data_IF_470130963067
#
_entry.id   IF_470130963067
#
_cell.length_a   1.000
_cell.length_b   1.000
_cell.length_c   1.000
_cell.angle_alpha   90.00
_cell.angle_beta   90.00
_cell.angle_gamma   90.00
#
_symmetry.space_group_name_H-M   'P 1'
#
loop_
_entity.id
_entity.type
_entity.pdbx_description
1 polymer ?
#
# COMPACT_ATOMS: atom_id res chain seq x y z
N UNK A 1 60.56 -22.46 14.30
CA UNK A 1 59.13 -22.85 13.97
C UNK A 1 58.19 -22.99 14.79
N UNK A 2 58.28 -22.57 15.83
CA UNK A 2 57.14 -22.55 16.91
C UNK A 2 56.48 -21.44 17.22
N UNK A 3 57.05 -20.17 17.11
CA UNK A 3 55.98 -19.12 16.60
C UNK A 3 54.96 -19.03 15.80
N UNK A 4 55.51 -19.86 14.56
CA UNK A 4 54.15 -19.58 13.64
C UNK A 4 53.09 -20.56 13.96
N UNK A 5 53.18 -21.24 15.02
CA UNK A 5 51.80 -22.33 15.28
C UNK A 5 51.42 -21.22 16.11
N UNK A 6 51.87 -20.26 16.72
CA UNK A 6 51.47 -19.75 17.92
C UNK A 6 50.33 -18.56 17.50
N UNK A 7 50.83 -18.14 16.69
CA UNK A 7 50.16 -17.01 15.92
C UNK A 7 48.90 -17.28 14.96
N UNK A 8 49.10 -18.27 14.06
CA UNK A 8 48.21 -19.43 13.65
C UNK A 8 46.52 -19.39 14.41
N UNK A 9 47.16 -20.59 15.70
CA UNK A 9 46.30 -20.77 16.76
C UNK A 9 45.42 -19.29 17.50
N UNK A 10 46.21 -18.14 17.76
CA UNK A 10 45.45 -17.05 17.88
C UNK A 10 44.60 -16.44 16.91
N UNK A 11 44.67 -16.58 15.74
CA UNK A 11 44.13 -15.81 14.34
C UNK A 11 42.78 -17.05 14.54
N UNK A 12 42.87 -17.98 14.47
CA UNK A 12 41.90 -19.45 14.61
C UNK A 12 40.92 -18.68 15.98
N UNK A 13 41.42 -18.74 16.63
CA UNK A 13 40.52 -18.16 18.33
C UNK A 13 39.72 -16.92 17.91
N UNK A 14 40.54 -15.87 17.35
CA UNK A 14 39.79 -14.84 17.25
C UNK A 14 38.38 -14.73 16.01
N UNK A 15 38.85 -15.79 15.36
CA UNK A 15 37.75 -15.97 13.97
C UNK A 15 36.54 -16.29 14.70
N UNK A 16 36.69 -17.49 15.16
CA UNK A 16 35.83 -18.27 16.10
C UNK A 16 34.64 -17.75 17.42
N UNK A 17 35.54 -16.50 17.32
CA UNK A 17 34.49 -15.98 18.75
C UNK A 17 34.30 -14.48 18.01
N UNK A 18 34.73 -14.31 17.00
CA UNK A 18 33.92 -13.28 16.16
C UNK A 18 32.40 -13.57 15.29
N UNK A 19 32.87 -15.13 14.90
CA UNK A 19 31.47 -15.48 14.72
C UNK A 19 30.30 -15.94 15.52
N UNK A 20 31.24 -16.50 16.58
CA UNK A 20 30.33 -16.61 17.81
C UNK A 20 29.28 -15.47 17.85
N UNK A 21 30.01 -14.27 18.41
CA UNK A 21 29.37 -12.86 18.71
C UNK A 21 28.43 -12.11 17.40
N UNK A 22 28.59 -12.56 16.17
CA UNK A 22 27.89 -12.34 15.05
C UNK A 22 26.46 -13.42 14.67
N UNK A 23 26.50 -14.75 15.46
CA UNK A 23 25.52 -15.63 15.03
C UNK A 23 24.52 -15.42 16.46
N UNK A 24 25.41 -15.07 17.80
CA UNK A 24 24.64 -14.66 18.89
C UNK A 24 23.78 -13.40 18.58
N UNK A 25 24.67 -12.41 17.84
CA UNK A 25 23.84 -11.13 17.66
C UNK A 25 22.60 -11.29 16.77
N UNK A 26 22.69 -12.20 15.54
CA UNK A 26 21.39 -12.29 14.68
C UNK A 26 20.86 -13.27 15.68
N UNK A 27 20.87 -13.87 16.18
CA UNK A 27 19.75 -14.97 16.82
C UNK A 27 19.07 -13.98 18.36
N UNK A 28 19.86 -13.33 18.71
CA UNK A 28 18.78 -11.93 19.58
C UNK A 28 18.32 -11.14 18.47
N UNK A 29 18.03 -10.52 17.34
CA UNK A 29 17.50 -9.99 16.58
C UNK A 29 16.04 -10.61 16.22
N UNK A 30 16.11 -11.95 15.47
CA UNK A 30 15.42 -12.59 14.93
C UNK A 30 14.56 -13.69 16.12
N UNK A 31 15.17 -13.33 17.01
CA UNK A 31 13.27 -13.36 18.29
C UNK A 31 13.13 -11.51 18.61
N UNK A 32 12.34 -11.76 17.18
CA UNK A 32 11.46 -10.07 17.14
C UNK A 32 10.63 -10.47 18.66
N UNK A 33 10.36 -9.77 19.63
CA UNK A 33 9.59 -10.19 20.70
C UNK A 33 8.37 -10.42 20.26
N UNK A 34 7.40 -11.54 20.28
CA UNK A 34 6.01 -11.58 19.38
C UNK A 34 5.21 -10.29 20.84
N UNK A 35 4.67 -10.10 19.47
CA UNK A 35 3.68 -8.59 19.49
C UNK A 35 2.93 -8.81 20.23
N UNK A 36 2.50 -8.73 22.04
CA UNK A 36 1.51 -8.12 22.76
C UNK A 36 0.63 -7.35 22.21
N UNK A 37 -0.71 -7.34 21.77
CA UNK A 37 -0.91 -6.33 21.94
C UNK A 37 -1.17 -4.98 23.33
N UNK A 38 -0.53 -4.51 24.02
CA UNK A 38 -0.60 -3.38 24.89
C UNK A 38 -1.92 -3.07 24.82
N UNK A 39 -2.54 -2.92 25.50
CA UNK A 39 -3.71 -2.27 25.37
C UNK A 39 -3.25 -0.62 25.48
N UNK A 40 -4.12 0.08 24.90
CA UNK A 40 -3.87 1.40 25.03
C UNK A 40 -4.41 1.60 26.58
N UNK A 41 -4.01 1.94 27.31
CA UNK A 41 -4.23 2.42 28.96
C UNK A 41 -5.03 3.70 28.98
N UNK A 42 -6.35 3.38 28.51
CA UNK A 42 -6.96 4.46 29.10
C UNK A 42 -8.09 4.42 30.50
N UNK A 43 -7.16 4.88 31.41
CA UNK A 43 -7.66 4.58 32.59
C UNK A 43 -9.03 4.67 32.68
N UNK A 44 -9.23 3.84 33.16
CA UNK A 44 -10.59 3.45 34.04
C UNK A 44 -12.18 3.63 32.84
N UNK A 45 -13.04 2.09 33.07
CA UNK A 45 -14.39 2.06 31.96
C UNK A 45 -14.11 1.62 31.03
N UNK A 46 -14.55 0.10 30.62
CA UNK A 46 -14.73 -0.35 29.43
C UNK A 46 -13.40 -0.58 28.41
N UNK A 47 -12.26 -1.59 28.28
CA UNK A 47 -11.57 -1.97 27.78
C UNK A 47 -12.25 -2.81 26.74
N UNK A 48 -13.56 -3.11 26.44
CA UNK A 48 -14.24 -3.82 25.61
C UNK A 48 -15.33 -2.98 24.80
N UNK A 49 -15.59 -1.50 25.29
CA UNK A 49 -16.38 -0.33 24.34
C UNK A 49 -15.03 -0.24 24.05
N UNK A 50 -13.86 0.74 24.44
CA UNK A 50 -12.36 1.00 23.28
C UNK A 50 -12.39 0.24 22.22
N UNK A 51 -12.24 -1.35 22.67
CA UNK A 51 -12.07 -2.01 21.35
C UNK A 51 -13.17 -2.16 20.56
N UNK A 52 -14.34 -2.30 20.60
CA UNK A 52 -15.31 -2.19 19.75
C UNK A 52 -15.12 -0.77 19.05
N UNK A 53 -15.21 0.40 19.86
CA UNK A 53 -15.01 1.53 19.38
C UNK A 53 -13.69 1.95 18.31
N UNK A 54 -12.61 1.12 18.80
CA UNK A 54 -11.55 1.13 17.30
C UNK A 54 -12.14 0.13 16.26
N UNK A 55 -12.47 -1.09 16.75
CA UNK A 55 -12.82 -1.47 15.29
C UNK A 55 -14.24 -1.08 13.85
N UNK A 56 -14.69 -0.15 14.90
CA UNK A 56 -16.12 -0.07 14.02
C UNK A 56 -15.09 1.40 13.48
N UNK A 57 -14.49 2.54 13.72
CA UNK A 57 -13.36 3.15 13.55
C UNK A 57 -12.98 2.45 12.39
N UNK A 58 -11.77 1.74 12.10
CA UNK A 58 -11.06 0.86 11.17
C UNK A 58 -11.61 0.66 10.35
N UNK A 59 -12.66 -0.29 10.40
CA UNK A 59 -13.90 -0.76 9.42
C UNK A 59 -14.43 0.11 8.54
N UNK A 60 -14.78 1.35 8.87
CA UNK A 60 -15.79 2.22 8.84
C UNK A 60 -14.72 2.89 7.58
N UNK A 61 -13.83 3.26 8.21
CA UNK A 61 -12.59 3.62 7.20
C UNK A 61 -11.90 2.99 6.48
N UNK A 62 -12.21 1.49 6.49
CA UNK A 62 -11.62 0.46 4.92
C UNK A 62 -12.86 0.67 4.49
N UNK A 63 -14.10 0.35 4.80
CA UNK A 63 -15.55 0.50 3.63
C UNK A 63 -15.45 2.43 3.06
N UNK A 64 -14.60 3.29 3.25
CA UNK A 64 -14.70 4.61 2.47
C UNK A 64 -13.65 4.69 2.20
N UNK A 65 -12.33 3.64 2.59
CA UNK A 65 -11.12 3.46 1.51
C UNK A 65 -11.41 2.85 0.48
N UNK A 66 -11.99 1.70 0.08
CA UNK A 66 -12.62 0.67 -0.66
C UNK A 66 -13.77 1.45 -1.70
N UNK A 67 -14.49 2.42 -1.07
CA UNK A 67 -15.52 3.28 -1.77
C UNK A 67 -14.63 4.11 -2.68
N UNK A 68 -13.61 4.90 -2.10
CA UNK A 68 -12.77 5.75 -3.04
C UNK A 68 -11.66 5.03 -3.73
N UNK A 69 -11.09 4.20 -3.33
CA UNK A 69 -10.31 3.26 -4.32
C UNK A 69 -10.70 3.21 -5.52
N UNK A 70 -11.87 2.35 -5.30
CA UNK A 70 -12.45 1.79 -6.65
C UNK A 70 -12.74 3.09 -7.09
N UNK A 71 -13.03 4.14 -6.96
CA UNK A 71 -13.62 5.50 -7.85
C UNK A 71 -12.51 5.83 -8.66
N UNK A 72 -11.32 6.07 -7.66
CA UNK A 72 -10.11 7.06 -7.76
C UNK A 72 -8.71 6.36 -7.73
N UNK A 73 -8.91 5.08 -6.96
CA UNK A 73 -7.07 4.64 -6.27
C UNK A 73 -6.61 5.32 -5.28
N UNK A 74 -7.22 5.68 -3.87
CA UNK A 74 -6.83 6.75 -3.05
C UNK A 74 -7.09 5.93 -1.86
N UNK A 75 -7.49 4.69 -2.31
CA UNK A 75 -7.81 3.99 -0.82
C UNK A 75 -6.84 3.72 0.92
N UNK A 76 -5.56 3.59 0.24
CA UNK A 76 -4.90 3.55 1.26
C UNK A 76 -4.28 5.33 2.20
N UNK A 77 -4.61 6.73 1.33
CA UNK A 77 -4.82 7.77 1.69
C UNK A 77 -5.74 7.94 3.10
N UNK A 78 -6.78 7.07 2.59
CA UNK A 78 -7.69 7.06 4.03
C UNK A 78 -7.53 6.07 5.00
N UNK A 79 -7.14 4.90 4.87
CA UNK A 79 -7.35 3.48 5.78
C UNK A 79 -5.94 4.21 6.50
N UNK A 80 -5.02 3.77 5.73
CA UNK A 80 -3.59 3.96 6.48
C UNK A 80 -3.38 5.14 7.77
N UNK A 81 -3.59 6.26 7.42
CA UNK A 81 -4.02 7.21 8.48
C UNK A 81 -4.71 7.43 9.69
N UNK A 82 -5.93 6.28 9.33
CA UNK A 82 -6.78 5.56 10.05
C UNK A 82 -6.26 4.67 10.96
N UNK A 83 -5.04 3.73 10.74
CA UNK A 83 -4.64 2.47 11.27
C UNK A 83 -3.87 3.13 12.09
N UNK A 84 -3.02 3.93 11.39
CA UNK A 84 -1.92 5.03 12.37
C UNK A 84 -2.67 5.78 13.79
N UNK A 85 -3.75 6.43 13.74
CA UNK A 85 -4.29 7.11 14.35
C UNK A 85 -5.05 6.14 15.51
N UNK A 86 -5.59 5.09 15.00
CA UNK A 86 -5.75 4.22 16.02
C UNK A 86 -4.82 3.46 16.75
N UNK A 87 -3.75 2.67 16.05
CA UNK A 87 -2.79 2.32 16.73
C UNK A 87 -1.56 2.77 16.23
N UNK A 88 -1.20 3.78 17.35
CA UNK A 88 0.02 4.20 16.83
C UNK A 88 1.02 3.79 17.39
N UNK A 89 1.25 2.87 18.68
CA UNK A 89 2.12 2.37 19.16
C UNK A 89 2.77 0.92 18.02
N UNK A 90 2.33 0.36 17.28
CA UNK A 90 1.94 -0.38 16.30
C UNK A 90 2.95 -0.47 15.18
N UNK A 91 3.80 -1.59 14.61
CA UNK A 91 5.15 -1.43 13.97
C UNK A 91 3.95 -0.76 12.50
N UNK A 92 4.97 0.08 11.75
CA UNK A 92 4.49 0.43 10.50
C UNK A 92 4.28 -0.67 9.16
N UNK A 93 4.82 -1.68 9.48
CA UNK A 93 5.19 -2.40 8.28
C UNK A 93 3.92 -3.56 8.50
N UNK A 94 3.38 -3.66 10.27
CA UNK A 94 1.69 -4.44 10.51
C UNK A 94 0.83 -3.40 10.19
N UNK A 95 1.20 -2.27 9.89
CA UNK A 95 -0.55 -1.38 9.63
C UNK A 95 -0.10 -1.68 8.02
N UNK A 96 0.87 -1.24 6.91
CA UNK A 96 0.79 -1.39 5.68
C UNK A 96 0.47 -2.98 5.33
N UNK A 97 0.87 -3.68 6.04
CA UNK A 97 0.31 -5.46 5.72
C UNK A 97 -1.15 -5.63 6.05
N UNK A 98 -1.74 -5.24 6.73
CA UNK A 98 -3.16 -4.92 7.87
C UNK A 98 -3.77 -4.31 6.29
N UNK A 99 -3.64 -3.54 5.87
CA UNK A 99 -3.81 -2.31 4.98
C UNK A 99 -4.20 -3.30 3.56
N UNK A 100 -2.82 -3.86 3.37
CA UNK A 100 -2.81 -4.51 2.13
C UNK A 100 -3.95 -5.96 2.20
N UNK A 101 -4.17 -6.48 3.48
CA UNK A 101 -5.18 -7.61 3.42
C UNK A 101 -6.67 -7.32 3.18
N UNK A 102 -6.77 -5.76 3.78
CA UNK A 102 -8.40 -5.27 3.44
C UNK A 102 -8.52 -5.06 1.70
N UNK A 103 -7.45 -4.12 1.30
CA UNK A 103 -7.06 -3.73 0.04
C UNK A 103 -7.19 -4.28 -0.93
N UNK A 104 -6.69 -5.94 -0.95
CA UNK A 104 -6.43 -6.89 -1.91
C UNK A 104 -8.25 -7.41 -2.66
N UNK A 105 -8.67 -7.51 -1.56
CA UNK A 105 -10.28 -7.65 -1.63
C UNK A 105 -10.99 -6.84 -2.81
N UNK A 106 -11.26 -5.85 -1.97
CA UNK A 106 -11.57 -4.46 -2.24
C UNK A 106 -11.38 -4.39 -3.97
N UNK A 107 -9.96 -4.03 -4.49
CA UNK A 107 -9.83 -3.93 -5.27
C UNK A 107 -9.61 -5.24 -6.30
N UNK A 108 -9.92 -6.40 -6.08
CA UNK A 108 -10.26 -7.57 -6.94
C UNK A 108 -11.37 -7.12 -7.22
N UNK A 109 -12.38 -6.89 -6.80
CA UNK A 109 -13.69 -6.78 -6.96
C UNK A 109 -14.26 -5.52 -7.81
N UNK A 110 -13.39 -4.56 -7.31
CA UNK A 110 -13.24 -3.44 -8.72
C UNK A 110 -12.69 -3.82 -9.51
N UNK A 111 -11.64 -4.28 -10.28
CA UNK A 111 -10.80 -4.88 -11.22
C UNK A 111 -11.93 -5.87 -11.87
N UNK A 112 -12.59 -6.78 -11.04
CA UNK A 112 -13.83 -7.98 -11.79
C UNK A 112 -14.66 -7.16 -12.56
N UNK A 113 -15.39 -5.83 -11.73
CA UNK A 113 -16.63 -5.37 -12.41
C UNK A 113 -16.27 -4.36 -13.67
N UNK A 114 -15.10 -3.88 -13.50
CA UNK A 114 -14.59 -2.63 -14.35
C UNK A 114 -13.91 -3.57 -15.59
N UNK A 115 -13.36 -5.07 -15.96
CA UNK A 115 -12.94 -5.94 -16.70
C UNK A 115 -13.95 -6.27 -17.34
N UNK A 116 -15.68 -6.59 -16.66
CA UNK A 116 -16.50 -6.60 -17.59
C UNK A 116 -17.12 -5.61 -18.32
N UNK A 117 -17.08 -4.47 -18.48
CA UNK A 117 -16.98 -2.90 -18.98
C UNK A 117 -16.23 -2.86 -20.14
N UNK A 118 -15.45 -2.44 -19.82
CA UNK A 118 -14.10 -2.59 -20.69
C UNK A 118 -13.14 -3.70 -21.24
N UNK A 119 -12.67 -3.71 -22.99
CA UNK A 119 -12.15 -4.57 -23.09
C UNK A 119 -10.60 -4.26 -22.57
N UNK A 120 -9.71 -5.32 -22.06
CA UNK A 120 -8.38 -5.36 -21.65
C UNK A 120 -7.64 -5.90 -22.08
N UNK A 121 -7.02 -4.86 -22.85
CA UNK A 121 -5.53 -5.80 -23.50
C UNK A 121 -4.46 -6.68 -22.91
N UNK A 122 -4.98 -7.76 -22.63
CA UNK A 122 -3.91 -8.72 -21.80
C UNK A 122 -2.84 -9.21 -22.05
N UNK A 123 -2.16 -8.85 -23.29
CA UNK A 123 -1.07 -8.96 -23.80
C UNK A 123 0.06 -7.85 -22.90
N UNK A 124 -0.86 -6.35 -23.11
CA UNK A 124 -0.10 -5.86 -22.37
C UNK A 124 -0.02 -5.86 -20.55
N UNK A 125 -1.37 -5.86 -20.27
CA UNK A 125 -1.61 -6.02 -18.79
C UNK A 125 -1.13 -7.38 -18.25
N UNK A 126 -0.79 -8.26 -18.29
CA UNK A 126 -0.37 -9.25 -18.27
C UNK A 126 1.47 -9.13 -17.48
N UNK A 127 1.58 -8.95 -18.65
CA UNK A 127 3.21 -8.82 -18.10
C UNK A 127 3.82 -7.69 -17.44
N UNK A 128 3.00 -6.36 -17.45
CA UNK A 128 2.94 -4.93 -16.59
C UNK A 128 3.03 -5.56 -15.10
N UNK A 129 1.37 -6.43 -14.84
CA UNK A 129 1.44 -7.09 -13.86
C UNK A 129 2.23 -7.42 -12.75
N UNK A 130 2.70 -8.82 -13.74
CA UNK A 130 4.12 -9.50 -13.34
C UNK A 130 4.90 -8.57 -12.83
N UNK A 131 5.47 -7.64 -13.74
CA UNK A 131 6.69 -6.55 -12.70
C UNK A 131 6.00 -5.76 -11.92
N UNK A 132 4.92 -5.39 -11.97
CA UNK A 132 4.44 -4.36 -10.62
C UNK A 132 4.51 -5.40 -9.17
N UNK A 133 3.90 -6.75 -9.18
CA UNK A 133 3.95 -7.78 -8.62
C UNK A 133 5.64 -7.60 -7.79
N UNK A 134 6.75 -7.83 -8.92
CA UNK A 134 8.00 -7.87 -8.55
C UNK A 134 8.57 -6.62 -8.11
N UNK A 135 8.32 -5.53 -8.61
CA UNK A 135 8.32 -4.14 -7.71
C UNK A 135 7.73 -3.81 -6.84
N UNK A 136 6.44 -4.61 -6.16
CA UNK A 136 5.68 -4.38 -4.92
C UNK A 136 6.03 -5.47 -3.72
N UNK A 137 6.70 -7.00 -4.44
CA UNK A 137 7.51 -7.30 -3.97
C UNK A 137 9.00 -7.21 -3.21
N UNK A 138 9.59 -6.16 -3.75
CA UNK A 138 10.87 -5.28 -3.18
C UNK A 138 11.02 -4.27 -2.55
N UNK A 139 9.36 -3.88 -2.77
CA UNK A 139 9.01 -2.45 -2.10
C UNK A 139 8.82 -3.24 -0.40
N UNK A 140 7.95 -3.50 -0.47
CA UNK A 140 7.53 -4.76 0.62
C UNK A 140 8.87 -5.35 1.09
N UNK A 141 9.54 -5.82 1.17
CA UNK A 141 11.05 -6.28 1.34
C UNK A 141 11.70 -4.85 1.99
N UNK A 142 11.79 -4.32 1.15
CA UNK A 142 12.85 -3.14 1.65
C UNK A 142 12.38 -2.51 2.81
N UNK A 143 10.62 -1.79 2.60
CA UNK A 143 10.34 -1.11 4.15
C UNK A 143 10.48 -2.45 5.34
N UNK A 144 10.36 -3.54 5.49
CA UNK A 144 10.32 -4.43 6.91
C UNK A 144 12.25 -4.43 6.88
N UNK A 145 13.18 -4.00 6.60
CA UNK A 145 14.56 -3.46 6.51
C UNK A 145 14.89 -2.10 7.64
N UNK A 146 13.51 -1.26 7.32
CA UNK A 146 14.10 0.43 7.52
C UNK A 146 13.43 0.10 9.11
N UNK A 147 13.91 1.45 9.63
CA UNK A 147 13.23 1.28 11.28
C UNK A 147 12.02 2.05 10.94
N UNK A 148 11.13 1.87 12.32
CA UNK A 148 9.85 2.04 12.56
C UNK A 148 10.23 3.29 12.85
N UNK A 149 10.79 4.20 13.45
CA UNK A 149 10.81 5.75 13.20
C UNK A 149 11.20 6.37 12.56
N UNK A 150 11.96 6.33 11.68
CA UNK A 150 11.73 6.73 10.25
C UNK A 150 10.42 6.44 8.98
N UNK A 151 10.00 5.27 9.14
CA UNK A 151 8.76 5.18 8.50
C UNK A 151 7.74 6.08 9.18
N UNK A 152 7.78 6.10 10.20
CA UNK A 152 6.61 7.20 11.09
C UNK A 152 6.72 8.87 10.75
N UNK A 153 8.06 8.64 10.57
CA UNK A 153 8.31 10.60 10.26
C UNK A 153 7.90 10.69 8.85
N UNK A 154 8.55 10.03 8.07
CA UNK A 154 8.55 9.57 6.82
C UNK A 154 7.06 10.04 6.01
N UNK A 155 6.14 9.17 6.81
CA UNK A 155 4.97 8.96 6.57
C UNK A 155 3.86 10.30 5.81
N UNK A 156 3.80 11.18 6.96
CA UNK A 156 3.09 12.29 6.83
C UNK A 156 3.46 13.42 5.55
N UNK A 157 4.73 13.10 5.45
CA UNK A 157 5.61 14.00 4.14
C UNK A 157 4.96 13.19 2.76
N UNK A 158 5.19 11.96 2.81
CA UNK A 158 4.70 11.07 1.30
C UNK A 158 3.51 10.74 1.33
N UNK A 159 2.17 11.52 2.13
CA UNK A 159 0.82 11.75 2.19
C UNK A 159 0.87 13.39 1.76
N UNK A 160 1.57 14.18 1.97
CA UNK A 160 1.27 15.66 2.04
C UNK A 160 1.70 15.67 0.14
N UNK A 161 3.03 15.27 -0.07
CA UNK A 161 3.48 14.79 -1.25
C UNK A 161 2.14 14.27 -2.22
N UNK A 162 1.85 13.38 -2.14
CA UNK A 162 1.24 12.47 -2.85
C UNK A 162 -0.36 13.64 -3.02
N UNK A 163 -1.00 14.17 -2.28
CA UNK A 163 -2.05 14.58 -1.99
C UNK A 163 -1.28 15.89 -2.92
N UNK A 164 -0.31 16.55 -2.71
CA UNK A 164 -0.49 17.91 -3.89
C UNK A 164 -0.16 18.10 -4.85
N UNK A 165 0.43 16.39 -5.23
CA UNK A 165 0.37 16.02 -6.70
C UNK A 165 -0.81 15.41 -6.93
N UNK A 166 -2.00 15.12 -6.18
CA UNK A 166 -3.32 14.72 -6.87
C UNK A 166 -4.07 16.03 -7.17
N UNK A 167 -3.92 17.38 -5.81
CA UNK A 167 -4.95 18.32 -6.42
C UNK A 167 -4.52 19.46 -7.90
N UNK A 168 -2.82 18.69 -7.97
CA UNK A 168 -2.45 19.69 -9.02
C UNK A 168 -2.86 19.26 -10.19
N UNK A 169 -3.43 18.42 -10.32
CA UNK A 169 -3.81 17.66 -11.98
C UNK A 169 -5.54 17.53 -12.27
N UNK A 170 -5.80 18.62 -13.11
CA UNK A 170 -6.99 19.02 -13.20
C UNK A 170 -7.55 18.42 -14.68
N UNK A 171 -6.58 18.42 -15.53
CA UNK A 171 -7.39 17.41 -16.33
C UNK A 171 -7.11 16.00 -16.95
N UNK A 172 -7.54 15.13 -17.16
CA UNK A 172 -7.21 13.83 -17.73
C UNK A 172 -8.10 13.22 -17.95
N UNK A 173 -7.65 12.38 -19.54
CA UNK A 173 -8.33 11.39 -19.99
C UNK A 173 -9.37 11.33 -20.56
N UNK A 174 -9.97 12.42 -21.08
CA UNK A 174 -10.91 12.64 -22.64
C UNK A 174 -11.22 11.68 -22.84
N UNK A 175 -10.18 11.13 -23.97
CA UNK A 175 -9.88 10.53 -25.20
C UNK A 175 -8.90 9.61 -25.10
N UNK A 176 -9.39 8.44 -26.02
CA UNK A 176 -8.49 7.27 -25.70
C UNK A 176 -7.37 7.66 -27.18
N UNK A 177 -6.19 7.82 -26.78
CA UNK A 177 -5.44 8.32 -27.89
C UNK A 177 -4.09 7.39 -27.27
N UNK A 178 -3.87 6.03 -27.69
CA UNK A 178 -2.67 5.95 -27.34
C UNK A 178 -1.64 6.25 -27.92
N UNK A 179 -0.53 6.57 -27.02
CA UNK A 179 0.76 7.67 -27.89
C UNK A 179 1.85 6.28 -27.84
N UNK A 180 1.46 4.55 -28.13
CA UNK A 180 2.68 3.99 -27.60
C UNK A 180 1.86 2.71 -28.59
N UNK A 181 2.08 1.53 -29.78
CA UNK A 181 1.56 0.38 -29.74
C UNK A 181 2.96 -0.25 -30.20
N UNK A 182 1.95 -2.02 -29.52
CA UNK A 182 2.78 -3.36 -30.12
C UNK A 182 3.90 -3.28 -28.48
N UNK A 183 5.24 -3.03 -29.25
CA UNK A 183 6.29 -3.56 -27.98
C UNK A 183 6.64 -2.30 -27.02
N UNK A 184 6.38 -1.34 -27.82
CA UNK A 184 6.47 0.14 -26.88
C UNK A 184 5.31 0.19 -26.00
N UNK A 185 4.24 0.09 -26.67
CA UNK A 185 3.12 0.14 -25.34
C UNK A 185 3.29 -0.94 -23.98
N UNK A 186 3.82 -1.84 -24.49
CA UNK A 186 4.23 -3.22 -23.56
C UNK A 186 5.60 -2.57 -22.11
N UNK A 187 6.53 -2.15 -23.01
CA UNK A 187 7.44 -1.50 -22.41
C UNK A 187 7.32 -0.57 -21.75
N UNK A 188 6.41 0.66 -22.05
CA UNK A 188 5.57 1.61 -21.23
C UNK A 188 5.09 1.15 -20.17
N UNK A 189 4.16 0.42 -20.28
CA UNK A 189 3.33 -0.22 -19.24
C UNK A 189 4.04 -1.44 -18.50
N UNK A 190 5.14 -2.19 -18.14
CA UNK A 190 5.73 -2.80 -18.16
C UNK A 190 6.91 -1.39 -16.61
N UNK A 191 7.13 -0.41 -17.81
CA UNK A 191 8.07 0.38 -16.98
C UNK A 191 7.28 1.38 -15.68
N UNK A 192 5.91 1.48 -16.15
CA UNK A 192 4.84 2.26 -15.04
C UNK A 192 4.44 0.89 -14.23
N UNK A 193 4.59 -0.37 -14.33
CA UNK A 193 4.14 -1.69 -13.33
C UNK A 193 4.66 -1.51 -12.37
N UNK A 194 6.32 -1.75 -12.62
CA UNK A 194 7.72 -2.02 -11.83
C UNK A 194 7.84 -0.64 -11.40
N UNK A 195 7.69 0.35 -11.42
CA UNK A 195 7.81 1.55 -10.55
C UNK A 195 6.96 2.17 -9.28
N UNK A 196 5.60 2.13 -9.83
CA UNK A 196 4.09 2.18 -9.29
C UNK A 196 4.21 0.98 -8.90
N UNK A 197 4.58 -0.45 -8.62
CA UNK A 197 4.56 -1.79 -8.03
C UNK A 197 5.93 -1.29 -6.92
N UNK A 198 6.49 -1.27 -7.14
CA UNK A 198 7.38 -1.00 -5.71
C UNK A 198 7.24 0.27 -5.06
N UNK A 199 6.73 1.31 -5.00
CA UNK A 199 6.27 2.59 -4.60
C UNK A 199 4.50 1.82 -3.92
N UNK A 200 4.45 1.04 -4.38
CA UNK A 200 2.69 0.35 -3.32
C UNK A 200 3.39 -0.65 -2.40
N UNK A 201 4.26 -1.21 -3.01
CA UNK A 201 5.10 -2.18 -1.47
C UNK A 201 5.68 -1.71 -0.72
N UNK A 202 6.33 -0.16 -0.90
CA UNK A 202 6.78 0.43 -0.03
C UNK A 202 6.64 1.56 0.80
N UNK A 203 5.19 1.55 0.46
CA UNK A 203 4.41 2.67 0.87
C UNK A 203 3.04 2.62 0.97
N UNK A 204 2.61 2.23 -0.94
CA UNK A 204 1.16 2.24 -0.70
C UNK A 204 0.00 3.52 -0.89
N UNK A 205 -0.13 4.32 -0.50
CA UNK A 205 -1.31 5.33 -0.23
C UNK A 205 -0.97 6.06 -1.81
N UNK A 206 -2.00 6.56 -2.27
CA UNK A 206 -2.40 7.03 -3.61
C UNK A 206 -2.40 5.83 -4.56
N UNK A 207 -1.14 5.38 -4.88
CA UNK A 207 -0.59 3.99 -5.93
C UNK A 207 -2.11 3.75 -6.99
N UNK A 208 -3.00 3.61 -6.97
CA UNK A 208 -4.34 3.58 -8.03
C UNK A 208 -4.19 4.97 -8.91
N UNK A 209 -4.24 5.83 -7.93
CA UNK A 209 -4.39 7.24 -8.64
C UNK A 209 -3.05 7.40 -9.29
N UNK A 210 -1.86 7.11 -8.91
CA UNK A 210 -0.56 7.18 -10.03
C UNK A 210 -0.56 6.38 -10.82
N UNK A 211 -0.95 5.18 -11.18
CA UNK A 211 -1.30 3.99 -11.82
C UNK A 211 -1.96 4.82 -12.91
N UNK A 212 -3.31 5.30 -12.62
CA UNK A 212 -4.08 6.52 -13.67
C UNK A 212 -3.79 7.26 -14.06
N UNK A 213 -2.99 8.16 -13.69
CA UNK A 213 -2.32 9.44 -14.10
C UNK A 213 -0.94 8.54 -14.92
N UNK A 214 0.11 7.57 -14.79
CA UNK A 214 0.92 7.24 -15.73
C UNK A 214 0.22 6.90 -17.13
N UNK A 215 -0.80 6.01 -16.70
CA UNK A 215 -1.39 5.34 -17.71
C UNK A 215 -1.98 6.56 -18.98
N UNK A 216 -3.23 7.35 -18.11
CA UNK A 216 -3.51 8.35 -19.10
C UNK A 216 -2.72 9.51 -19.91
N UNK A 217 -1.65 9.75 -18.74
CA UNK A 217 -0.58 11.15 -19.13
C UNK A 217 0.61 10.51 -20.09
N UNK A 218 0.82 9.13 -20.10
CA UNK A 218 2.27 8.29 -20.81
C UNK A 218 1.81 7.76 -21.73
N UNK A 219 0.67 6.81 -21.99
CA UNK A 219 0.05 5.88 -22.77
C UNK A 219 -0.86 6.77 -23.57
N UNK A 220 -1.26 7.50 -22.94
CA UNK A 220 -2.61 8.00 -24.10
C UNK A 220 -3.76 7.46 -23.35
N UNK A 221 -4.11 6.70 -22.31
CA UNK A 221 -5.55 5.98 -22.30
C UNK A 221 -6.75 6.92 -21.84
N UNK A 222 -7.94 6.52 -21.90
CA UNK A 222 -8.70 7.62 -21.48
C UNK A 222 -8.59 6.82 -19.98
N UNK A 223 -9.58 7.96 -19.40
CA UNK A 223 -9.70 7.60 -17.95
C UNK A 223 -10.43 5.87 -17.66
N UNK A 224 -11.35 5.64 -18.49
CA UNK A 224 -11.98 4.38 -18.07
C UNK A 224 -11.13 3.06 -18.76
N UNK A 225 -10.38 3.34 -19.46
CA UNK A 225 -9.21 2.35 -20.06
C UNK A 225 -7.95 2.33 -18.90
N UNK A 226 -7.63 3.49 -18.54
CA UNK A 226 -6.34 3.68 -17.58
C UNK A 226 -7.06 2.89 -16.03
N UNK A 227 -8.29 3.51 -15.59
CA UNK A 227 -8.59 2.95 -14.23
C UNK A 227 -8.67 1.33 -14.36
N UNK A 228 -9.25 0.34 -14.84
CA UNK A 228 -9.28 -1.04 -15.20
C UNK A 228 -8.20 -1.32 -15.19
N UNK A 229 -6.86 -1.20 -15.87
CA UNK A 229 -5.93 -1.04 -16.29
C UNK A 229 -4.45 -0.84 -14.76
N UNK A 230 -5.13 0.20 -14.08
CA UNK A 230 -4.35 0.66 -12.63
C UNK A 230 -5.35 -0.35 -11.90
N UNK A 231 -6.45 -0.76 -11.93
CA UNK A 231 -6.71 -1.98 -10.39
C UNK A 231 -6.20 -3.42 -10.94
N UNK A 232 -6.08 -3.91 -12.44
CA UNK A 232 -5.60 -4.82 -12.65
C UNK A 232 -3.87 -4.91 -11.94
N UNK A 233 -3.11 -3.49 -12.45
CA UNK A 233 -1.58 -3.44 -11.73
C UNK A 233 -1.91 -3.70 -10.08
N UNK A 234 -2.58 -2.55 -9.76
CA UNK A 234 -2.59 -2.33 -8.45
C UNK A 234 -2.83 -3.67 -7.25
N UNK A 235 -3.96 -4.25 -7.92
CA UNK A 235 -4.35 -5.81 -7.24
C UNK A 235 -2.78 -6.92 -7.20
N UNK A 236 -2.32 -6.73 -8.40
CA UNK A 236 -1.12 -7.68 -8.32
C UNK A 236 -0.25 -7.22 -7.54
N UNK A 237 0.23 -5.64 -7.37
CA UNK A 237 0.84 -5.36 -6.31
C UNK A 237 0.37 -5.24 -4.73
N UNK A 238 -0.88 -4.99 -4.77
CA UNK A 238 -1.62 -5.83 -3.29
C UNK A 238 -1.29 -6.90 -2.98
N UNK A 239 -1.37 -8.02 -3.81
CA UNK A 239 -1.44 -9.18 -3.45
C UNK A 239 0.36 -9.79 -3.18
N UNK A 240 1.15 -8.94 -4.33
CA UNK A 240 2.64 -9.44 -3.84
C UNK A 240 3.08 -8.89 -2.63
N UNK A 241 2.99 -7.61 -2.38
CA UNK A 241 2.65 -7.02 -0.86
C UNK A 241 2.31 -8.08 0.39
N UNK A 242 0.93 -7.80 0.34
CA UNK A 242 0.40 -8.75 0.79
C UNK A 242 0.82 -10.45 1.13
N UNK A 243 1.46 -10.90 0.28
CA UNK A 243 2.27 -12.11 0.55
C UNK A 243 3.28 -12.25 1.04
N UNK A 244 4.37 -11.29 1.09
CA UNK A 244 5.94 -10.82 1.81
C UNK A 244 5.65 -10.60 3.49
N UNK A 245 4.12 -9.68 3.40
CA UNK A 245 4.19 -9.56 4.63
C UNK A 245 3.67 -10.25 5.74
N UNK A 246 2.65 -10.76 5.26
CA UNK A 246 2.01 -12.56 5.72
C UNK A 246 2.78 -13.43 6.25
N UNK A 247 4.00 -13.49 4.90
CA UNK A 247 5.21 -14.51 5.26
C UNK A 247 5.88 -13.91 6.57
N UNK A 248 6.48 -12.96 6.61
CA UNK A 248 7.03 -11.81 7.66
C UNK A 248 6.21 -12.00 9.46
N UNK A 249 4.83 -12.00 8.58
CA UNK A 249 3.98 -11.50 10.31
C UNK A 249 3.54 -10.41 10.52
N UNK A 250 3.72 -9.56 9.74
CA UNK A 250 3.47 -8.16 9.50
C UNK A 250 1.99 -7.67 8.88
N UNK A 251 0.79 -9.13 9.36
CA UNK A 251 -0.54 -8.60 9.15
C UNK A 251 -1.21 -9.03 10.42
N UNK A 252 -2.38 -8.38 11.28
CA UNK A 252 -3.19 -8.51 12.03
C UNK A 252 -4.59 -9.48 11.40
N UNK A 253 -4.24 -10.68 11.33
CA UNK A 253 -5.37 -11.80 10.30
C UNK A 253 -6.56 -11.62 11.29
N UNK A 254 -6.87 -11.41 12.56
CA UNK A 254 -8.02 -11.17 13.32
C UNK A 254 -8.36 -10.14 12.71
N UNK A 255 -8.28 -9.04 12.40
CA UNK A 255 -8.68 -7.82 12.16
C UNK A 255 -9.49 -7.77 10.36
N UNK A 256 -8.36 -8.93 9.54
CA UNK A 256 -8.29 -8.86 7.87
C UNK A 256 -9.58 -9.34 7.62
N UNK A 257 -10.49 -9.96 8.00
CA UNK A 257 -11.52 -10.96 7.49
C UNK A 257 -12.74 -8.76 7.60
N UNK A 258 -13.13 -8.52 8.86
CA UNK A 258 -14.07 -7.55 9.14
C UNK A 258 -14.01 -6.41 7.97
N UNK A 259 -12.09 -5.78 8.19
CA UNK A 259 -11.78 -4.76 7.06
C UNK A 259 -11.86 -5.39 6.04
N UNK A 260 -11.77 -6.73 5.26
CA UNK A 260 -11.85 -6.76 4.22
C UNK A 260 -13.47 -7.01 3.33
N UNK A 261 -14.72 -7.36 4.38
CA UNK A 261 -15.70 -6.81 4.09
C UNK A 261 -16.00 -5.30 3.85
N UNK A 262 -15.67 -5.29 4.42
CA UNK A 262 -15.86 -3.92 4.53
C UNK A 262 -15.62 -2.67 3.27
N UNK A 263 -14.16 -3.48 3.22
CA UNK A 263 -13.63 -3.06 1.97
C UNK A 263 -14.22 -3.01 0.50
N UNK A 264 -14.74 -4.04 0.85
CA UNK A 264 -15.51 -4.98 -0.49
C UNK A 264 -16.69 -4.36 -0.84
N UNK A 265 -17.34 -4.11 0.52
CA UNK A 265 -18.48 -3.12 0.13
C UNK A 265 -18.75 -2.22 -0.59
N UNK A 266 -17.28 -0.88 0.52
CA UNK A 266 -17.04 0.08 -0.38
C UNK A 266 -16.70 0.25 -1.68
N UNK A 267 -15.88 -0.67 -1.68
CA UNK A 267 -15.33 -1.09 -3.54
C UNK A 267 -16.60 -1.08 -4.31
N UNK A 268 -17.52 -2.12 -3.84
CA UNK A 268 -18.90 -2.08 -4.77
C UNK A 268 -19.81 -0.91 -5.50
N UNK A 269 -19.49 -0.28 -3.88
CA UNK A 269 -20.37 1.08 -4.42
C UNK A 269 -20.06 1.74 -4.93
N UNK A 270 -18.66 1.67 -4.92
CA UNK A 270 -17.97 3.36 -5.58
C UNK A 270 -18.10 2.96 -6.97
N UNK A 271 -17.26 1.48 -7.41
CA UNK A 271 -17.45 1.35 -8.83
C UNK A 271 -18.81 1.45 -9.56
N UNK A 272 -19.97 1.06 -8.71
CA UNK A 272 -21.38 1.01 -9.28
C UNK A 272 -21.56 2.78 -10.04
N UNK A 273 -21.01 3.81 -8.79
CA UNK A 273 -21.12 4.62 -9.08
C UNK A 273 -20.35 5.26 -10.04
N UNK A 274 -18.94 5.09 -9.89
CA UNK A 274 -18.20 5.57 -11.31
C UNK A 274 -18.66 5.15 -12.33
N UNK A 275 -18.82 3.72 -12.35
CA UNK A 275 -19.50 3.36 -13.94
C UNK A 275 -21.14 3.61 -14.32
N UNK A 276 -21.63 4.36 -13.09
CA UNK A 276 -22.90 5.10 -13.56
C UNK A 276 -22.61 6.69 -13.83
N UNK A 277 -22.21 7.33 -13.21
CA UNK A 277 -21.90 8.56 -13.39
C UNK A 277 -20.69 8.59 -14.34
N UNK A 278 -19.87 7.69 -14.43
CA UNK A 278 -18.74 8.50 -15.49
C UNK A 278 -17.44 9.54 -15.07
N UNK A 279 -16.56 9.69 -15.54
CA UNK A 279 -15.13 10.60 -15.08
C UNK A 279 -15.37 11.59 -14.67
N UNK A 280 -16.74 12.68 -14.98
CA UNK A 280 -17.07 13.58 -14.61
C UNK A 280 -17.20 13.96 -12.77
N UNK A 281 -17.84 12.39 -12.25
CA UNK A 281 -18.45 12.26 -10.67
C UNK A 281 -17.08 11.85 -10.01
N UNK A 282 -16.14 10.82 -10.82
CA UNK A 282 -14.85 10.27 -10.40
C UNK A 282 -14.24 11.68 -9.80
N UNK A 283 -13.85 12.58 -10.99
CA UNK A 283 -13.40 13.62 -10.35
C UNK A 283 -13.85 14.64 -9.41
N UNK A 284 -14.53 14.88 -9.15
CA UNK A 284 -15.36 15.70 -8.27
C UNK A 284 -15.40 14.86 -6.66
N UNK A 285 -15.53 13.38 -6.58
CA UNK A 285 -15.45 12.65 -5.47
C UNK A 285 -14.18 12.88 -5.20
N UNK A 286 -12.80 12.79 -6.37
CA UNK A 286 -11.46 12.36 -5.91
C UNK A 286 -11.40 14.09 -5.08
N UNK A 287 -11.34 15.39 -5.85
CA UNK A 287 -11.49 16.35 -5.03
C UNK A 287 -11.76 16.48 -3.59
N UNK A 288 -13.19 16.25 -3.75
CA UNK A 288 -13.72 16.11 -2.11
C UNK A 288 -13.03 15.77 -1.24
N UNK A 289 -12.61 14.35 -1.45
CA UNK A 289 -11.57 13.44 -0.49
C UNK A 289 -10.59 13.74 -0.16
N UNK A 290 -9.97 14.45 -1.40
CA UNK A 290 -8.44 15.07 -1.16
C UNK A 290 -8.39 16.39 -0.35
N UNK A 291 -9.42 16.98 -0.84
CA UNK A 291 -9.36 18.50 0.10
C UNK A 291 -9.81 18.39 1.51
N UNK A 292 -10.50 17.20 1.51
CA UNK A 292 -10.69 16.82 3.46
C UNK A 292 -9.48 15.75 4.11
N UNK A 293 -8.79 15.21 3.69
CA UNK A 293 -7.41 14.95 3.82
C UNK A 293 -6.61 15.51 4.17
N UNK A 294 -6.42 16.66 3.26
CA UNK A 294 -5.25 17.87 3.06
C UNK A 294 -5.73 18.46 4.47
N UNK A 295 -7.09 18.82 4.32
CA UNK A 295 -7.10 19.70 5.77
C UNK A 295 -7.52 18.85 7.00
N UNK A 296 -7.18 17.80 7.26
CA UNK A 296 -7.05 16.83 8.38
C UNK A 296 -5.92 17.17 8.67
N UNK A 297 -5.06 16.56 7.77
CA UNK A 297 -3.38 16.44 7.80
C UNK A 297 -2.68 17.86 7.89
N UNK A 298 -3.32 18.41 7.50
CA UNK A 298 -2.71 20.16 7.80
C UNK A 298 -3.28 20.41 9.10
N UNK A 299 -4.51 19.99 9.75
CA UNK A 299 -4.67 20.24 10.92
C UNK A 299 -3.94 19.49 12.19
N UNK A 300 -3.79 18.05 11.81
CA UNK A 300 -2.72 17.31 12.56
C UNK A 300 -1.82 17.80 12.95
N UNK A 301 -0.87 18.08 11.72
CA UNK A 301 1.02 18.73 11.45
C UNK A 301 0.50 20.33 12.43
N UNK A 302 0.03 21.07 12.17
CA UNK A 302 0.00 22.10 12.70
C UNK A 302 -1.02 22.87 13.88
N UNK A 303 -2.12 22.01 14.34
CA UNK A 303 -2.92 22.46 15.35
C UNK A 303 -2.75 21.40 16.69
N UNK A 304 -1.87 20.16 16.48
CA UNK A 304 -1.68 19.41 17.47
C UNK A 304 -0.23 19.00 17.47
#
# INVERSE_FOLDING_TARGET
MASLATAYGLFQRGSEETDKKFFEKKNTQEKAPAYNPVPFAFSGRNARDNRCMELLIVTLASALAGFVDSIVGGGGLIFLPALFAVYPSAPPATLFGTNKSASVWGTSFAAWQYSRRVQVQWRVMLPAAAVAMMGAFIGAWLVTQISPDFLRRALPFVLMAVLGYTLMRKDMGREHVPRFEGRAELWAACTVGVTIGFYDGFFGPGTGSFFVFLLVRWLGYDFLNASVAAKLLNLSSNAAALVLFGLKGHVWWHLALPLALANVAGSLLGTRMALKHGAGFVRGMFIVVVTALIGKTSYDAFLR
#
